data_IF_290244885733
#
_entry.id   IF_290244885733
#
_cell.length_a   1.000
_cell.length_b   1.000
_cell.length_c   1.000
_cell.angle_alpha   90.00
_cell.angle_beta   90.00
_cell.angle_gamma   90.00
#
_symmetry.space_group_name_H-M   'P 1'
#
loop_
_entity.id
_entity.type
_entity.pdbx_description
1 polymer ?
#
# COMPACT_ATOMS: atom_id res chain seq x y z
N UNK A 1 -15.36 1.05 -13.26
CA UNK A 1 -14.07 1.72 -12.62
C UNK A 1 -14.27 2.06 -11.46
N UNK A 2 -14.99 2.66 -10.62
CA UNK A 2 -14.88 3.56 -9.55
C UNK A 2 -14.82 2.42 -8.38
N UNK A 3 -15.52 1.07 -8.38
CA UNK A 3 -15.51 0.05 -7.58
C UNK A 3 -13.75 -0.65 -7.73
N UNK A 4 -12.79 -0.85 -9.02
CA UNK A 4 -11.97 -1.11 -9.31
C UNK A 4 -10.63 -0.04 -8.65
N UNK A 5 -11.13 1.39 -8.76
CA UNK A 5 -10.20 2.02 -8.37
C UNK A 5 -9.93 1.92 -6.53
N UNK A 6 -11.18 2.28 -6.23
CA UNK A 6 -11.52 1.60 -4.45
C UNK A 6 -10.61 0.39 -4.43
N UNK A 7 -10.60 -0.35 -4.87
CA UNK A 7 -10.24 -1.89 -4.72
C UNK A 7 -8.77 -1.72 -4.79
N UNK A 8 -8.28 -1.38 -5.61
CA UNK A 8 -6.65 -1.29 -5.94
C UNK A 8 -5.70 -0.55 -5.28
N UNK A 9 -7.03 0.86 -4.91
CA UNK A 9 -6.40 1.89 -4.05
C UNK A 9 -5.93 1.22 -2.23
N UNK A 10 -6.99 0.14 -2.15
CA UNK A 10 -6.81 -0.22 -0.83
C UNK A 10 -6.21 -1.32 -0.65
N UNK A 11 -5.78 -1.98 -1.86
CA UNK A 11 -4.85 -3.35 -2.17
C UNK A 11 -3.33 -2.80 -1.60
N UNK A 12 -3.27 -1.04 -2.40
CA UNK A 12 -1.74 -0.89 -2.02
C UNK A 12 -1.80 -0.51 -0.61
N UNK A 13 -2.90 0.18 0.07
CA UNK A 13 -3.19 0.19 2.03
C UNK A 13 -2.65 -0.48 2.84
N UNK A 14 -3.04 -2.07 2.41
CA UNK A 14 -2.91 -3.37 2.91
C UNK A 14 -1.80 -3.92 2.45
N UNK A 15 -1.06 -3.93 1.24
CA UNK A 15 0.12 -4.58 0.63
C UNK A 15 1.17 -3.98 1.96
N UNK A 16 0.91 -2.46 2.16
CA UNK A 16 2.09 -1.99 2.96
C UNK A 16 1.99 -2.36 4.58
N UNK A 17 -0.04 -2.74 5.32
CA UNK A 17 0.14 -3.10 6.29
C UNK A 17 0.98 -4.62 6.64
N UNK A 18 1.04 -5.33 5.37
CA UNK A 18 1.93 -7.05 5.06
C UNK A 18 3.04 -6.67 5.45
N UNK A 19 3.52 -5.83 4.22
CA UNK A 19 5.15 -5.71 4.14
C UNK A 19 5.51 -5.07 6.01
N UNK A 20 4.63 -4.72 6.67
CA UNK A 20 5.23 -4.29 8.22
C UNK A 20 5.02 -5.15 8.65
N UNK A 21 4.10 -6.02 8.71
CA UNK A 21 4.28 -7.54 9.30
C UNK A 21 5.40 -8.31 9.23
N UNK A 22 5.43 -8.21 7.98
CA UNK A 22 6.55 -9.61 7.61
C UNK A 22 8.08 -8.67 7.69
N UNK A 23 8.25 -7.55 7.74
CA UNK A 23 9.50 -7.47 8.62
C UNK A 23 9.74 -7.63 9.56
N UNK A 24 8.65 -7.27 10.56
CA UNK A 24 8.82 -7.68 12.03
C UNK A 24 8.78 -9.03 12.12
N UNK A 25 7.85 -9.81 11.52
CA UNK A 25 8.18 -11.65 11.36
C UNK A 25 9.64 -11.77 11.31
N UNK A 26 10.38 -11.01 10.63
CA UNK A 26 11.28 -11.62 9.92
C UNK A 26 12.62 -11.31 10.80
N UNK A 27 12.48 -9.98 11.41
CA UNK A 27 13.29 -9.80 12.56
C UNK A 27 13.24 -10.53 13.92
N UNK A 28 12.00 -10.83 14.00
CA UNK A 28 12.04 -11.91 15.57
C UNK A 28 12.63 -13.43 14.96
N UNK A 29 12.04 -13.95 13.90
CA UNK A 29 12.83 -15.06 13.37
C UNK A 29 14.31 -15.11 13.65
N UNK A 30 15.29 -13.69 13.61
CA UNK A 30 16.50 -13.91 13.43
C UNK A 30 16.78 -13.25 15.02
N UNK A 31 16.19 -12.90 15.66
CA UNK A 31 16.63 -12.78 17.04
C UNK A 31 16.52 -14.12 17.66
N UNK A 32 15.56 -14.88 17.38
CA UNK A 32 14.99 -16.38 18.05
C UNK A 32 16.64 -17.15 17.35
N UNK A 33 16.55 -17.15 16.20
CA UNK A 33 18.19 -18.00 15.69
C UNK A 33 19.45 -17.38 16.61
N UNK A 34 19.51 -16.19 16.30
CA UNK A 34 21.02 -15.93 17.24
C UNK A 34 20.83 -16.31 19.06
N UNK A 35 19.21 -16.08 19.74
CA UNK A 35 19.15 -16.92 20.90
C UNK A 35 19.44 -18.70 21.10
N UNK A 36 19.54 -18.82 19.94
CA UNK A 36 19.95 -20.76 19.49
C UNK A 36 21.28 -20.91 19.35
N UNK A 37 22.05 -19.54 19.14
CA UNK A 37 23.62 -19.73 18.93
C UNK A 37 23.72 -19.22 17.39
N UNK A 38 22.97 -18.96 16.53
CA UNK A 38 23.19 -18.51 15.22
C UNK A 38 24.32 -17.00 15.56
N UNK A 39 24.80 -17.26 13.73
CA UNK A 39 25.14 -15.80 13.65
C UNK A 39 24.46 -15.37 12.52
N UNK A 40 24.08 -13.74 12.77
CA UNK A 40 23.85 -13.27 11.07
C UNK A 40 24.89 -11.96 10.87
N UNK A 41 25.25 -12.52 9.88
CA UNK A 41 26.10 -11.77 9.07
C UNK A 41 26.23 -11.74 8.01
N UNK A 42 26.58 -10.80 7.00
CA UNK A 42 26.79 -11.30 5.44
C UNK A 42 26.32 -12.34 4.47
N UNK A 43 26.93 -13.27 4.66
CA UNK A 43 26.59 -14.39 4.92
C UNK A 43 25.26 -15.36 4.72
N UNK A 44 24.81 -14.56 5.35
CA UNK A 44 23.14 -15.56 6.26
C UNK A 44 21.95 -14.80 4.76
N UNK A 45 21.63 -16.10 4.43
CA UNK A 45 20.10 -15.63 3.66
C UNK A 45 19.68 -15.35 4.09
N UNK A 46 18.42 -14.58 3.24
CA UNK A 46 17.11 -13.94 3.21
C UNK A 46 16.32 -14.71 4.26
N UNK A 47 15.58 -14.74 5.31
CA UNK A 47 14.55 -15.68 5.85
C UNK A 47 13.61 -15.26 5.40
N UNK A 48 12.20 -16.08 5.70
CA UNK A 48 11.13 -15.76 4.60
C UNK A 48 10.11 -14.51 4.68
N UNK A 49 10.66 -13.85 6.51
CA UNK A 49 10.17 -12.74 6.43
C UNK A 49 10.29 -11.38 5.34
N UNK A 50 11.97 -11.64 5.53
CA UNK A 50 12.85 -10.64 4.79
C UNK A 50 12.41 -10.79 3.34
N UNK A 51 12.76 -11.89 2.87
CA UNK A 51 12.56 -12.42 1.63
C UNK A 51 10.74 -11.76 0.78
N UNK A 52 9.77 -12.12 1.65
CA UNK A 52 8.32 -11.94 1.21
C UNK A 52 8.27 -10.50 1.64
N UNK A 53 8.87 -9.42 2.36
CA UNK A 53 9.03 -8.01 2.86
C UNK A 53 10.05 -7.62 1.42
N UNK A 54 10.42 -7.82 0.70
CA UNK A 54 11.25 -7.56 -0.65
C UNK A 54 10.12 -7.52 -1.57
N UNK A 55 9.57 -8.87 -1.84
CA UNK A 55 9.14 -9.05 -2.99
C UNK A 55 7.58 -8.21 -3.24
N UNK A 56 7.20 -8.20 -2.07
CA UNK A 56 5.70 -7.23 -2.12
C UNK A 56 6.30 -6.06 -2.23
N UNK A 57 7.38 -5.05 -1.95
CA UNK A 57 7.67 -4.07 -1.56
C UNK A 57 8.61 -3.88 -3.05
N UNK A 58 9.19 -4.81 -4.05
CA UNK A 58 9.31 -4.37 -5.09
C UNK A 58 8.79 -4.62 -6.33
N UNK A 59 7.99 -6.37 -6.44
CA UNK A 59 6.98 -6.33 -7.45
C UNK A 59 5.26 -5.93 -7.26
N UNK A 60 5.05 -6.70 -6.02
CA UNK A 60 3.47 -6.92 -5.75
C UNK A 60 3.01 -4.93 -5.86
N UNK A 61 3.54 -4.06 -4.89
CA UNK A 61 2.32 -3.03 -4.64
C UNK A 61 2.99 -2.43 -5.86
N UNK A 62 3.79 -2.00 -6.39
CA UNK A 62 4.86 -1.33 -7.51
C UNK A 62 3.83 -1.69 -8.55
N UNK A 63 3.79 -3.00 -8.79
CA UNK A 63 2.47 -3.16 -9.67
C UNK A 63 0.70 -2.64 -9.84
N UNK A 64 0.50 -3.26 -8.49
CA UNK A 64 -0.76 -2.89 -8.13
C UNK A 64 -0.59 -1.14 -8.25
N UNK A 65 0.03 -0.20 -8.47
CA UNK A 65 0.19 0.98 -8.01
C UNK A 65 0.40 1.73 -9.29
N UNK A 66 0.73 1.09 -10.36
CA UNK A 66 1.07 1.03 -11.58
C UNK A 66 -0.18 0.73 -12.05
N UNK A 67 -0.88 -0.13 -11.99
CA UNK A 67 -2.22 -0.59 -12.59
C UNK A 67 -3.19 0.57 -12.23
N UNK A 68 -3.42 1.04 -11.13
CA UNK A 68 -4.20 1.87 -10.52
C UNK A 68 -3.98 3.38 -11.10
N UNK A 69 -2.91 3.59 -11.38
CA UNK A 69 -2.70 4.89 -12.38
C UNK A 69 -2.69 4.89 -14.10
N UNK A 70 -2.61 3.92 -14.55
CA UNK A 70 -3.26 3.31 -15.92
C UNK A 70 -4.91 3.29 -16.00
N UNK A 71 -5.01 2.25 -14.72
CA UNK A 71 -6.91 2.50 -15.17
C UNK A 71 -7.62 3.76 -14.49
N UNK A 72 -6.84 5.11 -14.10
CA UNK A 72 -7.40 6.07 -13.12
C UNK A 72 -7.46 7.15 -14.20
N UNK A 73 -6.50 6.87 -15.40
CA UNK A 73 -7.20 7.47 -17.00
C UNK A 73 -8.21 7.46 -17.11
N UNK A 74 -9.01 6.15 -17.10
CA UNK A 74 -10.44 5.56 -17.63
C UNK A 74 -11.14 6.01 -16.90
N UNK A 75 -11.23 6.23 -15.70
CA UNK A 75 -12.35 6.01 -14.29
C UNK A 75 -12.72 6.91 -14.45
N UNK A 76 -12.70 8.01 -14.93
CA UNK A 76 -13.65 9.53 -14.96
C UNK A 76 -14.15 9.74 -13.44
N UNK A 77 -12.69 9.79 -12.50
CA UNK A 77 -13.21 10.07 -10.80
C UNK A 77 -12.20 11.49 -11.11
N UNK A 78 -13.32 12.89 -10.53
CA UNK A 78 -12.63 13.59 -10.43
C UNK A 78 -11.28 14.14 -9.30
N UNK A 79 -10.22 14.06 -9.76
CA UNK A 79 -9.09 14.39 -9.28
C UNK A 79 -8.37 12.49 -8.84
N UNK A 80 -9.10 11.72 -10.05
CA UNK A 80 -8.67 10.03 -9.60
C UNK A 80 -6.71 9.89 -10.32
N UNK A 81 -6.38 10.82 -11.22
CA UNK A 81 -5.48 10.57 -11.44
C UNK A 81 -4.38 11.24 -11.18
N UNK A 82 -4.53 12.16 -10.19
CA UNK A 82 -4.12 12.75 -9.05
C UNK A 82 -3.39 12.14 -8.09
N UNK A 83 -4.32 11.97 -7.44
CA UNK A 83 -4.18 10.60 -6.39
C UNK A 83 -3.78 9.36 -6.89
N UNK A 84 -3.89 8.24 -8.14
CA UNK A 84 -2.83 7.80 -8.55
C UNK A 84 -1.51 7.75 -8.58
N UNK A 85 -1.37 9.05 -9.41
CA UNK A 85 0.04 9.51 -9.48
C UNK A 85 0.76 10.45 -8.13
N UNK A 86 -0.08 10.38 -7.22
CA UNK A 86 0.82 10.47 -5.49
C UNK A 86 0.99 9.36 -5.39
N UNK A 87 0.00 8.29 -5.39
CA UNK A 87 0.53 7.02 -4.39
C UNK A 87 1.62 6.58 -5.51
N UNK A 88 1.27 6.43 -6.50
CA UNK A 88 2.83 5.75 -8.03
C UNK A 88 4.26 6.68 -7.21
N UNK A 89 4.39 8.05 -7.37
CA UNK A 89 4.89 8.25 -6.61
C UNK A 89 5.75 8.18 -5.26
N UNK A 90 5.00 7.78 -4.59
CA UNK A 90 5.42 7.64 -3.27
C UNK A 90 6.23 5.87 -3.41
N UNK A 91 5.40 5.55 -3.93
CA UNK A 91 6.06 4.48 -4.46
C UNK A 91 7.23 4.25 -4.76
N UNK A 92 7.67 5.20 -5.88
CA UNK A 92 8.88 5.04 -6.18
C UNK A 92 9.80 5.42 -5.28
N UNK A 93 9.31 6.80 -4.43
CA UNK A 93 10.20 6.86 -3.32
C UNK A 93 10.37 6.06 -2.72
N UNK A 94 9.80 5.24 -2.15
CA UNK A 94 9.59 3.82 -0.98
C UNK A 94 11.06 3.42 -1.69
N UNK A 95 10.93 2.99 -2.98
CA UNK A 95 12.08 1.75 -3.20
C UNK A 95 13.42 2.54 -3.57
N UNK A 96 13.51 4.21 -3.85
CA UNK A 96 14.54 5.10 -3.83
C UNK A 96 15.28 4.77 -2.11
N UNK A 97 14.26 5.24 -1.61
CA UNK A 97 15.18 5.31 -0.17
C UNK A 97 15.35 3.72 0.43
N UNK A 98 14.47 2.82 0.03
CA UNK A 98 15.34 1.38 0.72
C UNK A 98 16.96 1.33 -0.28
N UNK A 99 17.23 1.54 -1.43
CA UNK A 99 18.10 1.17 -1.56
C UNK A 99 19.12 1.94 -1.51
N UNK A 100 18.85 3.11 -0.73
CA UNK A 100 19.75 4.26 -0.31
C UNK A 100 20.38 3.40 1.19
N UNK A 101 19.16 3.21 1.75
CA UNK A 101 19.27 2.68 3.33
C UNK A 101 20.31 1.36 3.41
N UNK A 102 20.66 0.76 2.40
CA UNK A 102 21.69 -0.43 2.60
C UNK A 102 23.34 0.21 2.75
N UNK A 103 23.90 1.43 2.07
CA UNK A 103 24.89 2.49 2.54
C UNK A 103 24.47 3.29 3.58
N UNK A 104 23.26 3.77 4.05
CA UNK A 104 23.11 4.74 4.74
C UNK A 104 22.01 4.48 5.32
N UNK A 105 22.18 3.27 6.58
CA UNK A 105 21.07 2.96 7.57
C UNK A 105 20.22 3.74 8.46
N UNK A 106 20.33 5.00 8.31
CA UNK A 106 19.38 6.04 9.20
C UNK A 106 18.47 6.18 8.52
N UNK A 107 18.86 5.97 6.71
CA UNK A 107 17.43 6.85 5.81
C UNK A 107 16.27 5.50 6.01
N UNK A 108 16.64 4.80 6.64
CA UNK A 108 15.80 3.60 6.86
C UNK A 108 14.63 4.38 7.93
N UNK A 109 15.12 5.17 8.40
CA UNK A 109 13.81 5.98 9.02
C UNK A 109 12.65 6.42 8.41
N UNK A 110 13.05 7.35 7.19
CA UNK A 110 12.48 8.01 6.10
C UNK A 110 11.65 6.65 5.13
N UNK A 111 12.15 5.68 4.73
CA UNK A 111 11.78 4.83 4.09
C UNK A 111 10.84 4.01 4.70
N UNK A 112 10.63 3.95 6.63
CA UNK A 112 9.50 3.86 7.26
C UNK A 112 8.38 4.94 7.25
N UNK A 113 8.59 5.75 7.38
CA UNK A 113 7.25 7.08 7.26
C UNK A 113 7.20 6.96 5.88
N UNK A 114 7.63 6.83 4.68
CA UNK A 114 6.76 7.25 3.70
C UNK A 114 5.65 5.77 3.45
N UNK A 115 6.52 4.78 4.01
CA UNK A 115 5.29 3.82 3.90
C UNK A 115 4.33 3.94 4.63
N UNK A 116 4.13 4.51 5.81
CA UNK A 116 3.08 5.03 6.43
C UNK A 116 2.65 6.00 5.71
N UNK A 117 2.63 7.01 4.77
CA UNK A 117 2.43 8.24 4.30
C UNK A 117 1.46 7.39 2.88
N UNK A 118 2.40 6.12 2.40
CA UNK A 118 1.95 5.47 1.47
C UNK A 118 0.21 5.02 1.68
N UNK A 119 0.51 4.16 2.64
CA UNK A 119 -1.02 3.60 2.97
C UNK A 119 -2.02 4.64 3.46
N UNK A 120 -1.61 5.29 4.08
CA UNK A 120 -2.56 6.65 4.46
C UNK A 120 -3.63 7.60 3.17
N UNK A 121 -2.51 7.67 2.31
CA UNK A 121 -2.73 8.14 1.15
C UNK A 121 -3.39 7.40 0.39
N UNK A 122 -3.69 6.35 0.00
CA UNK A 122 -3.65 5.38 -0.69
C UNK A 122 -5.30 4.80 0.24
N UNK A 123 -5.44 4.96 1.30
CA UNK A 123 -6.86 4.59 2.20
C UNK A 123 -7.39 5.56 1.64
N UNK A 124 -6.99 7.08 1.88
CA UNK A 124 -7.85 8.04 1.58
C UNK A 124 -7.86 8.67 0.10
N UNK A 125 -7.14 7.99 -0.58
CA UNK A 125 -7.35 8.05 -1.74
C UNK A 125 -9.19 7.19 -2.70
N UNK A 126 -8.58 5.82 -2.02
CA UNK A 126 -10.19 4.95 -1.89
C UNK A 126 -11.53 5.57 -1.24
N UNK A 127 -11.25 5.50 -0.01
CA UNK A 127 -12.22 6.38 0.74
C UNK A 127 -12.65 7.42 0.33
N UNK A 128 -12.05 8.68 -0.73
CA UNK A 128 -12.97 9.76 -0.95
C UNK A 128 -13.81 9.53 -2.26
N UNK A 129 -13.45 8.06 -2.80
CA UNK A 129 -14.01 7.45 -3.89
C UNK A 129 -15.28 7.08 -3.53
N UNK A 130 -14.82 5.92 -2.76
CA UNK A 130 -16.31 4.92 -2.60
C UNK A 130 -17.94 6.29 -1.23
N UNK A 131 -17.01 7.50 -1.14
CA UNK A 131 -18.04 8.19 -0.60
C UNK A 131 -19.04 8.97 -1.32
N UNK A 132 -18.23 9.13 -2.87
CA UNK A 132 -18.91 9.88 -4.09
C UNK A 132 -20.11 8.72 -4.85
N UNK A 133 -20.22 7.41 -3.84
CA UNK A 133 -21.45 6.61 -4.19
C UNK A 133 -23.10 7.29 -3.76
N UNK A 134 -23.95 6.74 -4.29
CA UNK A 134 -24.99 7.33 -4.51
C UNK A 134 -25.48 6.57 -3.12
N UNK A 135 -25.78 7.33 -2.10
CA UNK A 135 -26.90 6.46 -0.92
C UNK A 135 -28.39 6.41 -1.53
N UNK A 136 -28.30 4.78 -1.52
CA UNK A 136 -29.56 4.34 -2.10
C UNK A 136 -30.51 4.49 -0.99
N UNK A 137 -30.96 5.56 -0.42
CA UNK A 137 -31.81 6.44 0.45
C UNK A 137 -33.43 5.21 0.26
N UNK A 138 -33.84 4.72 1.36
CA UNK A 138 -35.30 4.42 1.35
C UNK A 138 -35.95 4.72 -0.18
N UNK A 139 -36.55 4.16 -0.80
CA UNK A 139 -37.63 4.83 -1.78
C UNK A 139 -38.68 5.03 -0.94
N UNK A 140 -38.91 6.58 -1.36
CA UNK A 140 -39.69 7.29 -0.35
C UNK A 140 -41.39 6.52 -0.66
N UNK A 141 -42.23 5.71 -0.37
CA UNK A 141 -42.90 5.49 -0.64
C UNK A 141 -43.97 6.55 -1.72
N UNK A 142 -44.25 6.40 -2.72
CA UNK A 142 -44.95 6.98 -3.79
C UNK A 142 -46.52 7.78 -2.78
N UNK A 143 -46.32 8.13 -2.61
CA UNK A 143 -48.13 9.01 -1.93
C UNK A 143 -49.01 9.06 -3.19
N UNK A 144 -49.72 7.90 -3.61
CA UNK A 144 -50.41 8.22 -4.63
C UNK A 144 -51.90 9.03 -3.65
N UNK A 145 -52.02 10.08 -4.06
CA UNK A 145 -52.88 10.94 -3.70
C UNK A 145 -54.38 10.75 -4.69
N UNK A 146 -55.79 10.10 -3.88
CA UNK A 146 -57.00 10.31 -4.79
C UNK A 146 -57.25 11.33 -5.62
N UNK A 147 -57.62 11.45 -6.73
CA UNK A 147 -58.53 12.05 -7.19
C UNK A 147 -59.46 13.09 -6.76
#
# INVERSE_FOLDING_TARGET
MRSTYVALARLVALGVIVQAALIAFGWFEVLSEVEDGAVFDENTDYNAGQLLHAMVGTIVIPVISLVLLVLSFFAKIPGGVKWAAIIFGLVVLQFLLALVSFSAPVIGLLHGMNALALAIVAERAGARVAALAPTTGPEQPRTTAPA
#
